data_IF_139098649663
#
_entry.id   IF_139098649663
#
_cell.length_a   1.000
_cell.length_b   1.000
_cell.length_c   1.000
_cell.angle_alpha   90.00
_cell.angle_beta   90.00
_cell.angle_gamma   90.00
#
_symmetry.space_group_name_H-M   'P 1'
#
loop_
_entity.id
_entity.type
_entity.pdbx_description
1 polymer ?
#
# COMPACT_ATOMS: atom_id res chain seq x y z
N UNK A 1 -18.58 -36.18 -4.98
CA UNK A 1 -19.94 -36.10 -3.82
C UNK A 1 -19.66 -35.97 -2.91
N UNK A 2 -19.95 -34.47 -2.47
CA UNK A 2 -20.72 -33.89 -1.34
C UNK A 2 -22.50 -34.37 -1.23
N UNK A 3 -22.46 -35.54 -0.56
CA UNK A 3 -23.97 -35.77 0.02
C UNK A 3 -23.96 -35.82 1.35
N UNK A 4 -23.44 -35.54 2.42
CA UNK A 4 -23.68 -35.12 3.71
C UNK A 4 -24.07 -33.82 3.47
N UNK A 5 -25.57 -33.65 5.07
CA UNK A 5 -26.16 -32.80 5.54
C UNK A 5 -25.31 -31.45 6.33
N UNK A 6 -23.80 -32.05 6.19
CA UNK A 6 -23.03 -31.46 6.85
C UNK A 6 -22.27 -30.07 6.14
N UNK A 7 -21.82 -28.87 6.48
CA UNK A 7 -21.50 -27.62 6.03
C UNK A 7 -19.73 -27.69 5.38
N UNK A 8 -19.57 -27.52 4.49
CA UNK A 8 -18.39 -27.83 3.92
C UNK A 8 -17.77 -26.57 3.75
N UNK A 9 -16.02 -26.11 3.99
CA UNK A 9 -15.14 -24.97 3.66
C UNK A 9 -14.55 -25.94 2.81
N UNK A 10 -14.27 -24.84 1.63
CA UNK A 10 -13.62 -25.45 0.47
C UNK A 10 -12.22 -24.57 0.03
N UNK A 11 -10.76 -24.39 0.52
CA UNK A 11 -10.18 -23.75 0.31
C UNK A 11 -8.99 -23.82 -1.42
N UNK A 12 -9.45 -23.36 -2.01
CA UNK A 12 -8.22 -23.27 -3.24
C UNK A 12 -7.32 -22.12 -3.14
N UNK A 13 -6.27 -22.56 -3.52
CA UNK A 13 -4.78 -21.78 -3.29
C UNK A 13 -4.11 -21.46 -4.90
N UNK A 14 -3.99 -20.33 -5.05
CA UNK A 14 -3.42 -19.90 -5.96
C UNK A 14 -3.83 -20.67 -7.19
N UNK A 15 -5.48 -20.19 -7.15
CA UNK A 15 -6.28 -20.81 -8.43
C UNK A 15 -6.05 -20.21 -9.62
N UNK A 16 -5.47 -19.40 -10.08
CA UNK A 16 -4.75 -18.73 -11.45
C UNK A 16 -4.03 -19.72 -12.13
N UNK A 17 -3.17 -20.71 -11.35
CA UNK A 17 -2.48 -21.36 -11.92
C UNK A 17 -2.93 -22.93 -12.70
N UNK A 18 -4.37 -23.10 -12.52
CA UNK A 18 -5.47 -24.15 -12.99
C UNK A 18 -6.08 -23.82 -13.94
N UNK A 19 -5.99 -24.26 -15.26
CA UNK A 19 -6.85 -22.89 -16.63
C UNK A 19 -8.57 -23.78 -16.25
N UNK A 20 -9.14 -23.05 -16.52
CA UNK A 20 -10.85 -23.33 -16.42
C UNK A 20 -10.60 -23.88 -15.07
N UNK A 21 -10.23 -23.32 -14.13
CA UNK A 21 -10.65 -23.16 -12.51
C UNK A 21 -12.03 -22.67 -12.11
N UNK A 22 -12.81 -21.22 -13.28
CA UNK A 22 -13.71 -21.13 -12.39
C UNK A 22 -14.98 -21.64 -12.79
N UNK A 23 -14.90 -22.71 -13.65
CA UNK A 23 -16.06 -23.66 -13.71
C UNK A 23 -16.40 -24.76 -12.71
N UNK A 24 -15.15 -24.41 -12.13
CA UNK A 24 -15.14 -25.68 -10.99
C UNK A 24 -15.78 -25.09 -9.46
N UNK A 25 -15.15 -23.31 -9.36
CA UNK A 25 -15.74 -22.78 -8.25
C UNK A 25 -17.33 -22.54 -8.45
N UNK A 26 -17.69 -22.23 -9.59
CA UNK A 26 -19.25 -22.35 -10.06
C UNK A 26 -20.19 -23.25 -9.20
N UNK A 27 -19.48 -24.27 -10.13
CA UNK A 27 -19.88 -26.13 -9.97
C UNK A 27 -19.97 -26.22 -8.17
N UNK A 28 -19.42 -25.15 -7.64
CA UNK A 28 -18.90 -25.45 -5.92
C UNK A 28 -20.07 -24.33 -5.23
N UNK A 29 -20.39 -23.61 -5.64
CA UNK A 29 -20.98 -22.68 -5.31
C UNK A 29 -22.46 -23.00 -5.25
N UNK A 30 -23.31 -23.43 -6.62
CA UNK A 30 -24.24 -23.50 -6.21
C UNK A 30 -24.83 -24.83 -5.09
N UNK A 31 -23.89 -25.55 -4.50
CA UNK A 31 -24.07 -26.25 -3.25
C UNK A 31 -24.48 -25.25 -2.37
N UNK A 32 -25.62 -25.95 -1.62
CA UNK A 32 -26.12 -24.69 -0.45
C UNK A 32 -25.23 -24.80 0.76
N UNK A 33 -24.68 -26.54 0.84
CA UNK A 33 -23.63 -26.63 2.36
C UNK A 33 -22.32 -26.38 1.86
N UNK A 34 -21.76 -25.45 0.92
CA UNK A 34 -20.31 -25.50 0.62
C UNK A 34 -20.16 -23.69 0.82
N UNK A 35 -19.58 -23.97 1.30
CA UNK A 35 -18.72 -22.33 1.29
C UNK A 35 -16.93 -22.10 0.52
N UNK A 36 -16.79 -21.09 -0.85
CA UNK A 36 -15.70 -21.60 -1.29
C UNK A 36 -14.94 -20.45 -0.51
N UNK A 37 -13.64 -20.67 -0.33
CA UNK A 37 -12.62 -19.81 -0.57
C UNK A 37 -11.39 -19.49 -1.58
N UNK A 38 -11.23 -18.82 -2.10
CA UNK A 38 -10.51 -18.75 -3.43
C UNK A 38 -9.17 -18.07 -3.00
N UNK A 39 -8.10 -17.87 -3.26
CA UNK A 39 -6.89 -17.50 -3.05
C UNK A 39 -5.63 -16.75 -4.73
N UNK A 40 -5.29 -15.96 -4.62
CA UNK A 40 -4.63 -15.72 -5.71
C UNK A 40 -3.70 -14.43 -5.69
N UNK A 41 -2.30 -14.31 -6.11
CA UNK A 41 -1.51 -13.65 -5.65
C UNK A 41 -1.25 -12.04 -6.73
N UNK A 42 -2.54 -11.90 -7.64
CA UNK A 42 -2.29 -10.55 -8.05
C UNK A 42 -4.19 -10.39 -8.46
N UNK A 43 -4.11 -8.95 -8.88
CA UNK A 43 -5.55 -8.01 -9.27
C UNK A 43 -6.05 -9.04 -10.67
N UNK A 44 -5.59 -9.63 -11.00
CA UNK A 44 -5.75 -10.51 -12.52
C UNK A 44 -7.21 -11.44 -12.00
N UNK A 45 -6.92 -12.12 -10.75
CA UNK A 45 -8.07 -13.16 -10.32
C UNK A 45 -9.46 -12.46 -10.50
N UNK A 46 -9.76 -11.23 -10.42
CA UNK A 46 -11.03 -10.64 -10.40
C UNK A 46 -11.01 -9.78 -11.54
N UNK A 47 -10.63 -10.12 -12.62
CA UNK A 47 -10.25 -9.23 -13.63
C UNK A 47 -10.94 -10.51 -14.79
N UNK A 48 -11.78 -10.33 -16.05
CA UNK A 48 -11.94 -11.30 -17.03
C UNK A 48 -13.34 -11.90 -17.26
N UNK A 49 -13.26 -13.12 -16.94
CA UNK A 49 -14.08 -14.74 -16.81
C UNK A 49 -14.31 -14.55 -15.62
N UNK A 50 -13.54 -14.42 -14.57
CA UNK A 50 -13.94 -14.61 -13.11
C UNK A 50 -15.00 -13.34 -12.45
N UNK A 51 -14.38 -12.23 -13.39
CA UNK A 51 -15.25 -10.78 -12.96
C UNK A 51 -16.76 -11.14 -13.46
N UNK A 52 -16.82 -11.62 -14.63
CA UNK A 52 -18.08 -12.27 -15.07
C UNK A 52 -18.91 -13.65 -15.44
N UNK A 53 -18.39 -14.43 -14.09
CA UNK A 53 -19.19 -15.65 -13.83
C UNK A 53 -19.47 -15.26 -12.66
N UNK A 54 -18.85 -14.91 -12.01
CA UNK A 54 -19.33 -14.48 -10.66
C UNK A 54 -19.49 -13.61 -9.94
N UNK A 55 -19.92 -12.35 -11.29
CA UNK A 55 -20.01 -11.13 -10.40
C UNK A 55 -21.29 -11.05 -9.98
N UNK A 56 -21.06 -10.20 -8.36
CA UNK A 56 -22.07 -10.03 -7.25
C UNK A 56 -22.29 -11.58 -6.70
N UNK A 57 -21.29 -12.31 -6.63
CA UNK A 57 -21.70 -13.76 -5.73
C UNK A 57 -20.16 -14.09 -5.23
N UNK A 58 -19.77 -12.80 -5.22
CA UNK A 58 -18.06 -12.92 -3.73
C UNK A 58 -18.10 -11.92 -3.26
N UNK A 59 -17.24 -11.45 -2.18
CA UNK A 59 -16.95 -10.70 -1.64
C UNK A 59 -15.11 -10.69 -1.45
N UNK A 60 -14.47 -10.00 -1.69
CA UNK A 60 -13.27 -9.82 -2.40
C UNK A 60 -12.79 -8.76 -1.00
N UNK A 61 -11.39 -10.08 0.04
CA UNK A 61 -10.89 -9.89 0.97
C UNK A 61 -9.44 -9.07 0.67
N UNK A 62 -8.68 -8.21 0.55
CA UNK A 62 -7.41 -7.78 0.33
C UNK A 62 -6.72 -7.63 1.36
N UNK A 63 -5.42 -8.81 1.01
CA UNK A 63 -4.63 -8.82 2.42
C UNK A 63 -3.40 -7.95 1.83
N UNK A 64 -3.21 -7.33 3.37
CA UNK A 64 -2.07 -6.49 2.71
C UNK A 64 -0.84 -7.06 4.02
N UNK A 65 0.23 -6.42 3.69
CA UNK A 65 1.24 -7.14 5.34
C UNK A 65 0.83 -6.75 6.28
N UNK A 66 1.35 -7.24 7.56
CA UNK A 66 0.45 -6.84 8.86
C UNK A 66 0.90 -5.51 9.31
N UNK A 67 -0.40 -5.12 9.62
CA UNK A 67 -0.66 -3.64 10.42
C UNK A 67 0.64 -3.63 11.27
N UNK A 68 0.64 -2.66 11.99
CA UNK A 68 1.76 -1.74 13.33
C UNK A 68 0.86 -2.79 14.30
N UNK A 69 -0.45 -2.36 14.71
CA UNK A 69 -1.06 -3.54 15.26
C UNK A 69 -0.43 -4.91 15.48
N UNK A 70 -0.71 -5.68 14.39
CA UNK A 70 -0.51 -7.13 14.16
C UNK A 70 0.42 -7.20 14.64
N UNK A 71 1.48 -6.31 13.97
CA UNK A 71 3.44 -6.45 14.34
C UNK A 71 3.64 -6.20 15.71
N UNK A 72 2.95 -5.14 16.76
CA UNK A 72 3.59 -5.22 17.77
C UNK A 72 2.93 -6.74 18.78
N UNK A 73 1.25 -7.31 18.30
CA UNK A 73 0.89 -8.79 18.66
C UNK A 73 2.23 -9.50 19.10
N UNK A 74 3.18 -9.52 17.91
CA UNK A 74 3.74 -10.49 17.86
C UNK A 74 4.35 -10.43 18.95
N UNK A 75 5.46 -9.73 19.65
CA UNK A 75 6.39 -9.28 21.02
C UNK A 75 5.95 -9.05 22.03
N UNK A 76 6.41 -9.26 22.95
CA UNK A 76 6.40 -9.41 24.51
C UNK A 76 7.24 -7.98 24.88
N UNK A 77 6.76 -6.99 24.15
CA UNK A 77 7.40 -5.68 24.30
C UNK A 77 6.49 -4.55 24.40
N UNK A 78 6.80 -3.65 25.39
CA UNK A 78 5.57 -2.30 25.34
C UNK A 78 6.40 -1.19 24.88
N UNK A 79 7.68 -1.43 24.40
CA UNK A 79 8.06 -0.16 23.94
C UNK A 79 7.31 0.43 22.75
N UNK A 80 6.36 0.70 22.36
CA UNK A 80 5.84 0.95 21.13
C UNK A 80 6.12 2.05 20.53
N UNK A 81 7.04 2.66 20.31
CA UNK A 81 7.98 3.88 19.98
C UNK A 81 8.99 3.37 19.26
N UNK A 82 9.86 2.43 19.66
CA UNK A 82 10.85 1.31 19.34
C UNK A 82 10.36 0.50 18.32
N UNK A 83 8.74 -0.30 18.94
CA UNK A 83 9.23 -1.43 17.42
C UNK A 83 8.32 -0.57 16.24
N UNK A 84 7.46 0.51 16.20
CA UNK A 84 7.27 1.12 15.18
C UNK A 84 8.97 1.39 14.23
N UNK A 85 10.18 2.54 14.95
CA UNK A 85 10.88 2.53 13.93
C UNK A 85 11.84 1.23 13.70
N UNK A 86 11.23 0.12 13.99
CA UNK A 86 11.86 -1.03 13.90
C UNK A 86 10.64 -1.61 12.57
N UNK A 87 9.40 -1.33 12.63
CA UNK A 87 8.84 -1.80 12.00
C UNK A 87 8.83 -0.88 10.50
N UNK A 88 8.97 0.45 10.79
CA UNK A 88 9.19 0.77 9.64
C UNK A 88 10.40 0.29 8.62
N UNK A 89 11.25 0.29 9.38
CA UNK A 89 12.40 -0.21 8.73
C UNK A 89 12.59 -1.76 8.33
N UNK A 90 11.95 -2.50 9.11
CA UNK A 90 12.02 -4.06 8.70
C UNK A 90 10.56 -4.41 8.21
N UNK A 91 9.69 -3.49 7.79
CA UNK A 91 8.30 -3.84 7.69
C UNK A 91 7.43 -4.85 8.01
N UNK A 92 6.43 -5.08 7.35
CA UNK A 92 5.21 -5.93 7.77
C UNK A 92 4.98 -7.10 7.09
N UNK A 93 5.89 -7.66 6.55
CA UNK A 93 6.06 -8.86 5.89
C UNK A 93 5.59 -10.08 7.17
N UNK A 94 4.76 -11.30 7.19
CA UNK A 94 4.43 -12.02 8.26
C UNK A 94 5.83 -12.80 8.28
N UNK A 95 6.82 -13.23 7.58
CA UNK A 95 7.83 -14.18 8.33
C UNK A 95 9.03 -13.09 8.35
N UNK A 96 8.72 -12.20 8.68
CA UNK A 96 9.78 -11.08 9.65
C UNK A 96 9.61 -11.67 10.81
N UNK A 97 8.77 -11.54 11.09
CA UNK A 97 8.21 -11.87 13.16
C UNK A 97 9.37 -12.86 13.17
N UNK A 98 8.81 -14.20 12.97
CA UNK A 98 10.14 -14.94 12.92
C UNK A 98 12.07 -14.63 12.95
N UNK A 99 12.20 -14.36 11.80
CA UNK A 99 13.32 -14.23 11.52
C UNK A 99 13.89 -13.29 12.58
N UNK A 100 13.38 -11.78 12.92
CA UNK A 100 13.99 -11.05 14.16
C UNK A 100 13.35 -11.58 15.41
N UNK A 101 13.14 -12.25 15.71
CA UNK A 101 12.87 -13.12 17.06
C UNK A 101 14.39 -14.18 16.89
N UNK A 102 14.40 -14.63 15.88
CA UNK A 102 15.96 -15.36 15.56
C UNK A 102 17.02 -15.14 15.10
N UNK A 103 17.42 -14.36 14.13
CA UNK A 103 18.53 -14.13 13.51
C UNK A 103 18.16 -12.50 12.59
N UNK A 104 18.39 -11.49 13.11
CA UNK A 104 18.36 -10.98 12.35
C UNK A 104 19.12 -10.34 10.95
N UNK A 105 20.23 -11.14 10.86
CA UNK A 105 21.04 -10.69 9.78
C UNK A 105 20.86 -11.53 8.41
N UNK A 106 19.48 -12.74 8.68
CA UNK A 106 18.90 -13.54 7.64
C UNK A 106 17.65 -12.08 6.80
N UNK A 107 17.22 -11.48 7.46
CA UNK A 107 15.97 -10.78 7.29
C UNK A 107 16.56 -10.44 5.58
N UNK A 108 17.42 -9.80 5.07
CA UNK A 108 17.88 -9.38 3.51
C UNK A 108 17.67 -10.60 2.76
N UNK A 109 18.21 -11.80 3.58
CA UNK A 109 17.98 -13.16 2.42
C UNK A 109 16.42 -13.66 2.43
N UNK A 110 15.69 -13.31 3.06
CA UNK A 110 14.80 -13.60 3.06
C UNK A 110 13.53 -12.85 2.08
N UNK A 111 13.46 -11.56 2.56
CA UNK A 111 13.32 -10.10 1.57
C UNK A 111 13.91 -10.31 0.02
N UNK A 112 14.84 -10.46 -0.22
CA UNK A 112 15.35 -10.89 -1.31
C UNK A 112 14.42 -12.41 -2.11
N UNK A 113 14.54 -13.44 -1.47
CA UNK A 113 13.65 -14.17 -1.79
C UNK A 113 12.36 -13.75 -1.80
N UNK A 114 11.40 -13.32 -1.32
CA UNK A 114 10.29 -12.89 -1.34
C UNK A 114 10.05 -11.56 -2.86
N UNK A 115 11.09 -11.01 -2.95
CA UNK A 115 11.29 -9.86 -4.29
C UNK A 115 11.50 -10.47 -5.48
N UNK A 116 12.44 -11.72 -5.37
CA UNK A 116 12.73 -11.99 -6.13
C UNK A 116 11.30 -12.71 -7.16
N UNK A 117 10.81 -13.68 -5.98
CA UNK A 117 9.41 -14.05 -6.19
C UNK A 117 8.24 -13.61 -6.99
N UNK A 118 8.16 -12.18 -6.65
CA UNK A 118 7.46 -11.06 -7.19
C UNK A 118 8.07 -10.93 -8.36
N UNK A 119 9.63 -10.38 -8.37
CA UNK A 119 9.50 -10.36 -9.89
C UNK A 119 10.09 -11.04 -11.11
N UNK A 120 9.83 -12.11 -11.05
CA UNK A 120 10.36 -13.17 -11.75
C UNK A 120 8.82 -14.29 -11.71
N UNK A 121 8.36 -14.58 -10.91
CA UNK A 121 7.25 -15.03 -11.40
C UNK A 121 5.59 -14.64 -11.37
N UNK A 122 5.50 -13.30 -10.57
CA UNK A 122 4.28 -12.40 -10.74
C UNK A 122 4.57 -11.53 -11.75
N UNK A 123 5.28 -11.09 -12.06
CA UNK A 123 5.73 -9.62 -12.69
C UNK A 123 6.43 -10.13 -14.51
N UNK A 124 7.52 -10.51 -14.48
CA UNK A 124 8.30 -11.04 -15.53
C UNK A 124 7.49 -12.39 -16.61
N UNK A 125 7.36 -13.22 -16.05
CA UNK A 125 6.61 -14.19 -16.25
C UNK A 125 5.44 -14.09 -16.72
N UNK A 126 4.16 -13.66 -16.00
CA UNK A 126 2.93 -13.08 -16.81
C UNK A 126 2.77 -12.16 -17.70
N UNK A 127 3.58 -11.31 -17.21
CA UNK A 127 3.56 -10.01 -18.61
C UNK A 127 4.99 -10.27 -20.29
N UNK A 128 5.11 -11.38 -20.02
CA UNK A 128 6.34 -11.37 -21.00
C UNK A 128 7.61 -10.24 -20.90
N UNK A 129 7.62 -10.10 -19.63
CA UNK A 129 8.86 -8.99 -19.44
C UNK A 129 9.87 -9.99 -19.38
N UNK A 130 10.96 -9.56 -20.56
CA UNK A 130 12.32 -10.26 -21.16
C UNK A 130 13.36 -8.96 -20.48
N UNK A 131 13.49 -7.55 -20.30
CA UNK A 131 13.98 -6.88 -19.64
C UNK A 131 14.22 -6.58 -17.88
N UNK A 132 14.91 -7.67 -17.64
CA UNK A 132 15.09 -7.82 -15.83
C UNK A 132 15.58 -6.65 -15.90
N UNK A 133 17.15 -5.56 -16.56
CA UNK A 133 17.46 -4.63 -15.81
C UNK A 133 16.75 -3.42 -15.80
N UNK A 134 15.78 -3.32 -16.84
CA UNK A 134 14.87 -2.06 -16.90
C UNK A 134 13.86 -1.96 -15.81
N UNK A 135 13.07 -3.19 -16.06
CA UNK A 135 12.04 -3.64 -14.89
C UNK A 135 12.76 -3.19 -13.21
N UNK A 136 13.61 -4.08 -13.14
CA UNK A 136 14.56 -3.28 -11.78
C UNK A 136 14.90 -1.74 -11.92
N UNK A 137 15.41 -1.42 -12.69
CA UNK A 137 15.50 0.32 -12.50
C UNK A 137 14.55 0.98 -12.46
N UNK A 138 13.17 0.59 -13.07
CA UNK A 138 11.87 1.74 -13.04
C UNK A 138 11.19 0.67 -11.73
N UNK A 139 11.24 0.01 -11.03
CA UNK A 139 10.97 -0.47 -9.54
C UNK A 139 11.95 0.40 -8.70
N UNK A 140 13.12 0.17 -8.82
CA UNK A 140 13.85 1.11 -7.91
C UNK A 140 13.71 2.55 -8.06
N UNK A 141 13.13 3.38 -9.10
CA UNK A 141 13.01 4.47 -9.49
C UNK A 141 11.46 4.52 -8.51
N UNK A 142 10.83 4.11 -8.40
CA UNK A 142 9.35 4.04 -7.86
C UNK A 142 9.26 4.39 -6.13
N UNK A 143 10.19 2.98 -5.81
CA UNK A 143 10.67 2.69 -4.43
C UNK A 143 11.73 4.26 -3.83
N UNK A 144 12.04 4.95 -4.43
CA UNK A 144 13.12 6.09 -4.27
C UNK A 144 11.77 7.09 -4.23
N UNK A 145 11.24 7.14 -4.93
CA UNK A 145 10.28 8.35 -5.08
C UNK A 145 9.14 8.36 -4.72
N UNK A 146 8.74 7.05 -3.62
CA UNK A 146 7.49 6.99 -2.65
C UNK A 146 6.82 8.21 -2.15
N UNK A 147 5.38 8.49 -2.53
CA UNK A 147 5.24 10.03 -1.59
C UNK A 147 5.42 11.21 -2.07
N UNK A 148 5.89 11.05 -3.86
CA UNK A 148 6.08 12.40 -4.47
C UNK A 148 5.55 11.94 -5.73
N UNK A 149 5.23 12.93 -6.42
CA UNK A 149 4.22 13.03 -7.15
C UNK A 149 4.86 12.63 -8.88
N UNK A 150 4.42 11.60 -9.58
CA UNK A 150 5.33 11.01 -10.09
C UNK A 150 4.76 10.79 -11.55
N UNK A 151 5.47 11.31 -13.33
CA UNK A 151 5.00 11.16 -14.09
C UNK A 151 5.72 9.86 -14.74
N UNK A 152 5.01 9.62 -15.89
CA UNK A 152 5.92 7.92 -16.58
C UNK A 152 6.78 8.70 -17.06
N UNK A 153 6.27 9.90 -17.93
CA UNK A 153 7.38 10.92 -19.23
C UNK A 153 9.01 10.72 -17.79
N UNK A 154 8.88 11.25 -16.78
CA UNK A 154 9.96 11.92 -15.70
C UNK A 154 10.46 10.49 -15.76
N UNK A 155 9.76 9.34 -15.31
CA UNK A 155 11.10 8.37 -15.20
C UNK A 155 11.56 7.51 -16.75
N UNK A 156 10.75 7.76 -17.61
CA UNK A 156 11.10 7.33 -18.89
C UNK A 156 12.37 8.42 -19.09
N UNK A 157 12.39 9.45 -19.15
CA UNK A 157 13.69 10.58 -19.38
C UNK A 157 14.67 10.39 -18.52
N UNK A 158 14.29 10.25 -16.98
CA UNK A 158 15.26 9.91 -15.65
C UNK A 158 16.15 8.61 -16.30
N UNK A 159 15.77 7.45 -16.80
CA UNK A 159 16.51 6.25 -16.91
C UNK A 159 17.09 6.52 -18.07
N UNK A 160 16.33 7.06 -19.43
CA UNK A 160 17.10 7.67 -20.42
C UNK A 160 18.55 8.39 -20.39
N UNK A 161 18.25 9.15 -19.65
CA UNK A 161 19.54 9.89 -19.44
C UNK A 161 20.57 9.13 -18.13
N UNK A 162 20.69 8.09 -17.99
CA UNK A 162 21.27 7.20 -17.33
C UNK A 162 22.09 5.98 -18.31
N UNK A 163 21.52 6.27 -19.68
CA UNK A 163 21.77 5.13 -20.34
C UNK A 163 20.61 3.70 -20.55
N UNK A 164 19.60 4.00 -19.87
CA UNK A 164 18.94 2.82 -20.04
C UNK A 164 17.59 3.23 -20.92
N UNK A 165 18.00 2.88 -22.08
CA UNK A 165 17.22 3.25 -23.61
C UNK A 165 15.08 2.58 -22.81
N UNK A 166 14.28 3.52 -22.82
CA UNK A 166 13.14 2.96 -22.40
C UNK A 166 11.69 4.14 -23.44
N UNK A 167 11.07 3.38 -24.00
CA UNK A 167 9.65 4.25 -23.83
C UNK A 167 8.85 4.50 -22.70
N UNK A 168 7.59 5.65 -22.96
CA UNK A 168 6.67 6.19 -22.09
C UNK A 168 5.69 4.63 -21.84
N UNK A 169 5.40 4.30 -23.21
CA UNK A 169 4.59 3.06 -22.94
C UNK A 169 5.25 1.60 -22.70
N UNK A 170 6.40 1.71 -22.86
CA UNK A 170 7.40 0.37 -21.83
C UNK A 170 7.18 0.51 -20.03
N UNK A 171 7.56 1.66 -20.11
CA UNK A 171 7.53 1.92 -18.62
C UNK A 171 5.64 2.45 -17.63
N UNK A 172 4.93 2.38 -19.01
CA UNK A 172 3.42 2.39 -18.13
C UNK A 172 3.10 1.21 -18.39
N UNK A 173 3.72 -0.06 -19.16
CA UNK A 173 3.29 -1.83 -19.43
C UNK A 173 3.66 -1.72 -17.92
N UNK A 174 5.57 -1.90 -17.00
CA UNK A 174 6.03 -1.58 -16.46
C UNK A 174 4.99 -1.25 -14.88
N UNK A 175 4.76 -0.31 -14.77
CA UNK A 175 3.93 0.25 -13.94
C UNK A 175 2.61 -0.58 -13.62
N UNK A 176 1.64 -0.98 -14.56
CA UNK A 176 0.72 -1.55 -14.76
C UNK A 176 0.85 -3.07 -13.76
N UNK A 177 2.07 -3.56 -14.69
CA UNK A 177 2.38 -4.55 -13.85
C UNK A 177 3.15 -4.81 -12.58
N UNK A 178 3.30 -3.75 -11.87
CA UNK A 178 3.86 -3.69 -10.64
C UNK A 178 2.21 -2.80 -9.53
N UNK A 179 1.57 -2.82 -10.20
CA UNK A 179 -0.02 -2.37 -9.84
C UNK A 179 -0.99 -3.80 -9.71
N UNK A 180 -0.93 -4.80 -10.62
CA UNK A 180 -1.18 -5.70 -10.54
C UNK A 180 -0.52 -6.80 -10.07
N UNK A 181 0.56 -7.02 -9.58
CA UNK A 181 1.09 -7.66 -8.34
C UNK A 181 1.07 -7.06 -7.33
N UNK A 182 0.61 -5.99 -7.08
CA UNK A 182 0.24 -5.55 -5.45
C UNK A 182 1.87 -5.60 -4.67
N UNK A 183 2.72 -5.11 -5.76
CA UNK A 183 4.22 -4.69 -5.12
C UNK A 183 4.36 -3.24 -5.15
N UNK A 184 2.86 -2.05 -5.38
CA UNK A 184 3.05 -1.02 -5.24
C UNK A 184 1.02 -0.92 -5.80
N UNK A 185 1.27 0.38 -4.99
CA UNK A 185 -0.05 1.27 -4.84
C UNK A 185 0.17 2.38 -5.76
N UNK A 186 -1.12 2.47 -6.04
CA UNK A 186 -1.63 4.19 -7.16
C UNK A 186 -2.53 4.69 -5.78
N UNK A 187 -1.87 6.47 -5.47
CA UNK A 187 -2.77 7.31 -5.35
C UNK A 187 -3.27 8.57 -6.20
N UNK A 188 -4.31 8.48 -6.74
CA UNK A 188 -4.98 9.62 -7.98
C UNK A 188 -5.24 10.70 -6.54
N UNK A 189 -4.94 11.99 -7.56
CA UNK A 189 -5.49 13.01 -7.08
C UNK A 189 -6.78 13.82 -7.07
N UNK A 190 -7.35 14.35 -5.73
CA UNK A 190 -8.16 14.54 -5.96
C UNK A 190 -8.76 16.19 -5.50
N UNK A 191 -9.13 16.70 -5.94
CA UNK A 191 -9.23 18.51 -6.64
C UNK A 191 -10.57 18.59 -5.48
N UNK A 192 -9.85 18.84 -3.98
CA UNK A 192 -10.85 18.92 -2.83
C UNK A 192 -12.36 19.79 -2.85
N UNK A 193 -11.68 21.42 -3.46
CA UNK A 193 -12.94 22.13 -3.82
C UNK A 193 -13.42 21.82 -5.22
N UNK A 194 -12.98 21.24 -6.30
CA UNK A 194 -13.41 21.01 -7.39
C UNK A 194 -14.88 19.37 -7.25
N UNK A 195 -14.06 18.59 -6.10
CA UNK A 195 -14.37 17.43 -5.86
C UNK A 195 -14.39 16.48 -7.18
N UNK A 196 -13.64 16.35 -7.75
CA UNK A 196 -13.25 15.66 -8.94
C UNK A 196 -11.94 14.76 -8.75
N UNK A 197 -11.59 13.95 -9.69
CA UNK A 197 -10.04 13.33 -10.02
C UNK A 197 -9.74 14.09 -11.03
N UNK A 198 -8.06 14.20 -10.51
CA UNK A 198 -7.17 14.42 -11.53
C UNK A 198 -6.39 13.52 -12.21
N UNK A 199 -6.43 13.35 -13.62
CA UNK A 199 -6.07 12.68 -14.57
C UNK A 199 -4.54 12.62 -14.35
N UNK A 200 -3.77 13.56 -13.62
CA UNK A 200 -2.19 13.45 -13.76
C UNK A 200 -1.26 13.99 -12.41
N UNK A 201 -0.11 13.34 -12.61
CA UNK A 201 0.74 13.33 -11.20
C UNK A 201 0.28 12.36 -10.00
N UNK A 202 0.39 10.86 -10.05
CA UNK A 202 0.26 10.18 -9.15
C UNK A 202 1.04 9.95 -7.98
N UNK A 203 0.79 9.63 -6.89
CA UNK A 203 1.94 9.14 -6.05
C UNK A 203 2.00 7.53 -5.79
N UNK A 204 2.91 6.77 -5.69
CA UNK A 204 3.17 5.32 -5.76
C UNK A 204 3.51 5.37 -4.07
N UNK A 205 2.97 4.09 -3.96
CA UNK A 205 3.13 4.19 -2.54
C UNK A 205 3.85 2.04 -2.54
N UNK A 206 4.27 1.58 -1.47
CA UNK A 206 5.27 0.15 -1.54
C UNK A 206 4.45 -0.49 -1.02
N UNK A 207 4.48 -1.74 -0.99
CA UNK A 207 3.27 -2.77 -0.33
C UNK A 207 4.11 -2.61 0.92
N UNK A 208 4.92 -2.84 1.09
CA UNK A 208 6.03 -2.93 2.24
C UNK A 208 7.10 -2.32 2.42
N UNK A 209 7.71 -1.52 3.66
CA UNK A 209 8.66 -0.80 4.18
C UNK A 209 10.10 -1.55 4.35
N UNK A 210 10.11 -2.58 4.49
CA UNK A 210 10.89 -3.79 4.69
C UNK A 210 11.51 -3.46 2.87
N UNK A 211 10.65 -4.20 2.29
CA UNK A 211 11.00 -4.41 0.65
C UNK A 211 11.99 -3.30 0.14
N UNK A 212 11.40 -1.90 0.34
CA UNK A 212 12.13 -0.79 0.16
C UNK A 212 13.45 -0.61 0.82
N UNK A 213 13.86 -0.91 2.12
CA UNK A 213 14.15 -0.69 2.70
C UNK A 213 15.76 -1.89 2.19
N UNK A 214 15.33 -3.26 2.16
CA UNK A 214 16.23 -4.18 1.22
C UNK A 214 16.57 -3.03 0.12
N UNK A 215 15.75 -2.97 -0.62
CA UNK A 215 16.53 -2.39 -2.47
C UNK A 215 16.89 -1.03 -2.40
N UNK A 216 17.06 -0.35 -1.31
CA UNK A 216 17.57 1.12 -1.34
C UNK A 216 18.82 1.06 -0.54
N UNK A 217 18.75 0.11 0.68
CA UNK A 217 19.99 0.22 1.31
C UNK A 217 19.97 1.37 2.41
N UNK A 218 20.97 1.72 2.83
CA UNK A 218 21.54 3.14 3.26
C UNK A 218 20.37 4.48 3.25
N UNK A 219 20.17 4.35 1.37
CA UNK A 219 19.59 5.65 0.93
C UNK A 219 17.69 5.17 1.81
N UNK A 220 17.27 4.07 1.73
CA UNK A 220 16.11 4.27 3.12
C UNK A 220 15.69 4.97 3.67
N UNK A 221 17.18 4.99 5.20
CA UNK A 221 16.83 5.22 6.35
C UNK A 221 16.74 7.05 6.91
N UNK A 222 17.22 7.68 5.21
CA UNK A 222 17.67 9.59 5.28
C UNK A 222 16.22 10.23 4.81
N UNK A 223 14.93 8.67 4.59
CA UNK A 223 13.55 9.28 3.61
C UNK A 223 12.47 8.70 4.88
N UNK A 224 12.45 8.64 6.32
CA UNK A 224 11.65 8.72 7.08
C UNK A 224 10.09 9.18 7.21
N UNK A 225 10.17 10.37 6.35
CA UNK A 225 8.97 11.31 6.35
C UNK A 225 8.22 10.48 5.41
N UNK A 226 8.75 9.81 4.41
CA UNK A 226 8.05 9.36 3.18
C UNK A 226 7.47 8.04 3.66
N UNK A 227 8.22 6.79 4.32
CA UNK A 227 8.13 6.04 4.78
C UNK A 227 7.14 6.11 6.10
N UNK A 228 6.85 7.04 6.69
CA UNK A 228 5.58 7.59 7.30
C UNK A 228 4.79 7.33 6.75
N UNK A 229 4.39 8.29 5.69
CA UNK A 229 3.58 8.74 4.98
C UNK A 229 2.73 7.32 3.77
N UNK A 230 3.54 6.64 3.52
CA UNK A 230 3.58 5.23 3.12
C UNK A 230 3.02 4.34 4.29
N UNK A 231 3.42 4.14 5.71
CA UNK A 231 2.89 3.54 6.72
C UNK A 231 1.45 3.87 6.64
N UNK A 232 1.02 5.64 6.91
CA UNK A 232 -0.04 5.51 7.07
C UNK A 232 -0.97 5.34 5.63
N UNK A 233 -1.05 5.51 4.67
CA UNK A 233 -0.96 5.11 3.38
C UNK A 233 -1.61 3.75 3.09
N UNK A 234 -1.07 3.24 3.48
CA UNK A 234 -1.17 0.90 3.97
C UNK A 234 -2.57 1.35 4.96
N UNK A 235 -2.37 1.87 5.86
CA UNK A 235 -3.07 1.67 7.33
C UNK A 235 -4.58 2.45 6.44
N UNK A 236 -4.86 3.23 6.33
CA UNK A 236 -6.00 3.84 5.13
C UNK A 236 -6.75 3.25 4.52
N UNK A 237 -6.09 2.22 4.13
CA UNK A 237 -6.72 1.14 2.60
C UNK A 237 -6.78 -0.19 3.53
N UNK A 238 -6.20 -0.66 4.80
CA UNK A 238 -6.71 -1.68 5.57
C UNK A 238 -8.09 -1.52 6.56
N UNK A 239 -8.19 -0.06 6.46
CA UNK A 239 -9.78 0.39 7.28
C UNK A 239 -10.57 0.52 6.34
N UNK A 240 -10.15 0.00 5.45
CA UNK A 240 -11.72 -0.06 3.99
C UNK A 240 -11.53 1.41 3.44
N UNK A 241 -10.76 2.48 3.44
CA UNK A 241 -11.00 3.89 2.77
C UNK A 241 -10.19 3.77 1.12
N UNK A 242 -11.18 4.52 0.07
CA UNK A 242 -10.76 4.69 -0.53
C UNK A 242 -9.84 6.18 -0.39
N UNK A 243 -8.12 5.79 -1.25
CA UNK A 243 -7.33 6.86 -0.52
C UNK A 243 -6.78 7.44 -1.63
N UNK A 244 -6.74 9.21 -1.45
CA UNK A 244 -6.62 10.04 -2.90
C UNK A 244 -5.44 10.93 -2.23
N UNK A 245 -4.56 11.72 -3.19
CA UNK A 245 -3.69 12.62 -2.50
C UNK A 245 -4.47 13.85 -2.92
N UNK A 246 -4.92 14.65 -1.87
CA UNK A 246 -5.40 16.10 -1.84
C UNK A 246 -5.18 16.98 -2.65
N UNK A 247 -5.56 18.14 -3.51
CA UNK A 247 -5.12 19.28 -3.80
C UNK A 247 -6.22 20.38 -3.57
N UNK A 248 -5.50 20.97 -3.15
CA UNK A 248 -6.22 23.04 -2.27
C UNK A 248 -5.59 23.60 -3.12
N UNK A 249 -5.86 24.37 -3.85
CA UNK A 249 -5.34 25.44 -4.49
C UNK A 249 -4.00 24.96 -5.22
N UNK A 250 -2.64 25.52 -4.80
CA UNK A 250 -1.72 25.49 -4.94
C UNK A 250 -0.65 24.42 -3.64
N UNK A 251 -1.98 24.16 -2.90
CA UNK A 251 -1.13 23.25 -1.37
C UNK A 251 -1.50 21.66 -1.90
N UNK A 252 -1.10 20.75 -0.86
CA UNK A 252 -1.22 19.22 -0.96
C UNK A 252 -1.36 19.00 0.44
N UNK A 253 -2.66 18.19 0.56
CA UNK A 253 -2.48 17.67 1.70
C UNK A 253 -2.81 16.09 0.97
N UNK A 254 -2.17 15.63 2.27
CA UNK A 254 -0.94 14.24 1.89
C UNK A 254 -2.28 13.14 1.72
N UNK A 255 -3.37 12.96 2.20
CA UNK A 255 -4.55 11.84 2.15
C UNK A 255 -5.56 12.58 2.45
N UNK A 256 -6.53 12.54 1.45
CA UNK A 256 -8.24 11.91 1.28
C UNK A 256 -8.91 11.03 1.55
N UNK A 257 -9.51 10.46 2.84
CA UNK A 257 -9.48 9.16 2.60
C UNK A 257 -11.23 9.44 2.50
N UNK A 258 -11.56 8.21 1.65
CA UNK A 258 -13.15 8.50 1.35
C UNK A 258 -13.53 6.89 1.75
N UNK A 259 -15.11 7.67 2.33
CA UNK A 259 -15.59 5.47 2.75
C UNK A 259 -17.16 5.87 2.42
N UNK A 260 -18.18 5.28 3.08
CA UNK A 260 -19.61 5.40 3.07
C UNK A 260 -20.21 6.60 3.80
N UNK A 261 -18.98 7.08 4.99
CA UNK A 261 -19.38 8.40 6.26
C UNK A 261 -19.28 9.51 4.99
N UNK A 262 -18.42 9.83 4.51
CA UNK A 262 -17.48 10.92 4.08
C UNK A 262 -16.33 11.05 3.79
N UNK A 263 -15.72 12.49 3.52
CA UNK A 263 -14.19 12.49 3.49
C UNK A 263 -13.38 12.39 4.56
N UNK A 264 -12.37 12.35 4.98
CA UNK A 264 -11.69 12.49 5.89
C UNK A 264 -10.03 13.16 5.40
N UNK A 265 -9.81 14.02 6.11
CA UNK A 265 -8.39 14.58 5.63
C UNK A 265 -7.39 14.28 6.63
N UNK A 266 -5.78 13.81 5.95
CA UNK A 266 -5.12 13.82 7.14
C UNK A 266 -3.56 14.01 6.10
N UNK A 267 -3.22 14.96 7.15
CA UNK A 267 -1.40 15.70 7.11
C UNK A 267 -0.58 14.61 7.83
N UNK A 268 0.46 14.46 7.12
CA UNK A 268 2.05 13.29 7.45
C UNK A 268 2.89 14.67 8.19
N UNK A 269 3.47 13.95 9.38
CA UNK A 269 5.21 14.80 9.47
C UNK A 269 5.37 13.83 10.38
N UNK A 270 6.90 14.12 10.45
CA UNK A 270 7.66 13.30 11.52
C UNK A 270 7.82 14.16 12.78
N UNK A 271 7.56 15.24 12.97
CA UNK A 271 7.36 16.27 13.95
C UNK A 271 7.12 17.68 13.15
N UNK A 272 6.02 18.41 14.57
CA UNK A 272 5.76 19.63 14.04
C UNK A 272 6.50 20.11 15.41
N UNK A 273 7.27 20.16 16.29
CA UNK A 273 7.71 20.93 17.41
C UNK A 273 8.28 22.45 16.55
N UNK A 274 8.93 22.89 15.12
CA UNK A 274 9.25 24.10 14.89
C UNK A 274 7.95 24.67 14.54
N UNK A 275 7.51 25.42 14.97
CA UNK A 275 5.98 26.45 14.37
C UNK A 275 6.21 26.78 12.97
N UNK A 276 7.31 27.02 12.35
CA UNK A 276 7.02 27.25 10.70
C UNK A 276 6.59 25.63 10.26
N UNK A 277 6.82 24.61 10.11
CA UNK A 277 6.20 23.45 9.93
C UNK A 277 5.07 23.36 10.63
N UNK A 278 4.77 23.64 11.42
CA UNK A 278 2.93 23.23 12.22
C UNK A 278 2.40 23.96 11.43
N UNK A 279 2.74 25.73 11.22
CA UNK A 279 1.57 26.44 10.32
C UNK A 279 1.61 26.35 8.70
N UNK A 280 2.64 25.25 8.27
CA UNK A 280 3.07 24.53 6.83
C UNK A 280 1.76 23.33 7.00
N UNK A 281 1.87 22.60 8.07
CA UNK A 281 0.94 21.41 7.97
C UNK A 281 -0.28 22.06 7.91
N UNK A 282 -0.35 22.77 8.93
CA UNK A 282 -2.12 23.18 9.40
C UNK A 282 -2.71 23.35 7.95
N UNK A 283 -1.82 24.56 7.51
CA UNK A 283 -2.32 25.65 6.32
C UNK A 283 -2.90 24.72 4.99
N UNK A 284 -2.64 23.47 4.55
CA UNK A 284 -3.09 22.73 3.42
C UNK A 284 -5.04 22.01 3.84
N UNK A 285 -4.59 21.87 5.28
CA UNK A 285 -6.28 21.17 6.15
C UNK A 285 -6.88 22.45 5.90
N UNK A 286 -6.58 23.85 6.75
CA UNK A 286 -7.44 25.33 7.03
C UNK A 286 -8.07 24.94 5.62
N UNK A 287 -7.42 25.17 4.27
CA UNK A 287 -7.85 25.67 3.10
C UNK A 287 -8.67 24.96 2.45
N UNK A 288 -9.05 23.80 3.02
CA UNK A 288 -10.09 22.79 2.36
C UNK A 288 -11.39 23.84 2.36
N UNK A 289 -12.06 24.26 3.34
CA UNK A 289 -12.92 25.08 3.39
C UNK A 289 -13.94 24.07 3.44
N UNK A 290 -13.99 23.12 4.16
CA UNK A 290 -15.47 22.27 4.34
C UNK A 290 -15.19 22.14 6.37
N UNK A 291 -16.57 20.57 6.20
CA UNK A 291 -16.37 20.43 7.85
C UNK A 291 -16.21 19.03 8.08
N UNK A 292 -15.50 18.29 7.04
CA UNK A 292 -14.91 17.23 7.24
C UNK A 292 -13.38 17.19 7.94
N UNK A 293 -13.64 15.93 8.87
CA UNK A 293 -12.68 15.35 10.03
C UNK A 293 -11.83 15.56 9.47
N UNK A 294 -10.49 16.23 9.98
CA UNK A 294 -9.01 16.61 10.28
C UNK A 294 -7.66 16.36 11.13
N UNK A 295 -7.35 15.44 10.48
CA UNK A 295 -6.01 14.99 11.45
C UNK A 295 -4.63 15.20 10.57
N UNK A 296 -3.46 15.61 11.86
CA UNK A 296 -2.22 15.97 11.49
C UNK A 296 -1.39 14.66 12.41
N UNK A 297 -1.13 13.75 11.79
CA UNK A 297 -0.27 12.59 12.64
C UNK A 297 1.20 12.66 12.49
N UNK A 298 1.82 12.93 13.70
CA UNK A 298 3.19 13.21 13.88
C UNK A 298 3.90 11.84 14.80
N UNK A 299 4.94 12.11 15.09
CA UNK A 299 5.69 10.89 15.67
C UNK A 299 5.89 11.70 17.34
N UNK A 300 5.40 13.16 17.39
CA UNK A 300 5.57 13.51 18.21
C UNK A 300 4.55 13.04 19.91
N UNK A 301 5.57 12.82 20.80
CA UNK A 301 4.92 12.00 21.72
C UNK A 301 4.31 12.97 22.74
N UNK A 302 3.85 14.32 22.64
CA UNK A 302 2.90 15.31 23.33
C UNK A 302 1.08 14.78 23.08
N UNK A 303 0.66 15.20 23.83
CA UNK A 303 -0.59 15.13 24.23
C UNK A 303 -1.45 15.37 23.13
N UNK A 304 -2.77 15.03 22.48
CA UNK A 304 -3.52 15.19 21.31
C UNK A 304 -3.91 16.57 21.86
N UNK A 305 -3.55 17.84 20.62
CA UNK A 305 -3.87 18.99 20.36
C UNK A 305 -4.91 19.33 19.68
N UNK A 306 -5.75 20.16 19.48
CA UNK A 306 -6.91 20.72 18.93
C UNK A 306 -6.21 21.67 17.50
N UNK A 307 -6.10 22.04 17.01
CA UNK A 307 -6.03 23.11 16.37
C UNK A 307 -7.17 23.99 15.16
N UNK A 308 -8.33 24.92 15.90
CA UNK A 308 -9.05 25.16 15.05
C UNK A 308 -9.80 24.22 14.29
N UNK A 309 -10.10 22.66 15.08
CA UNK A 309 -10.91 21.68 14.66
C UNK A 309 -10.24 20.58 14.13
N UNK A 310 -8.55 20.94 13.80
CA UNK A 310 -7.61 19.93 13.16
C UNK A 310 -7.29 18.95 14.24
N UNK A 311 -7.13 17.89 14.58
CA UNK A 311 -6.68 16.99 15.69
C UNK A 311 -5.19 16.80 15.14
N UNK A 312 -4.47 17.22 16.42
CA UNK A 312 -2.73 16.01 16.13
C UNK A 312 -2.56 15.27 16.92
N UNK A 313 -2.25 14.17 16.71
CA UNK A 313 -2.69 12.78 16.79
C UNK A 313 -0.96 12.31 16.89
N UNK A 314 -0.70 11.47 17.59
CA UNK A 314 0.64 10.81 17.63
C UNK A 314 0.08 9.09 16.62
N UNK A 315 0.92 9.09 15.99
CA UNK A 315 0.86 8.09 14.67
C UNK A 315 0.81 6.94 15.06
N UNK A 316 1.48 6.51 16.14
CA UNK A 316 1.67 4.91 16.78
C UNK A 316 0.60 4.99 17.61
N UNK A 317 0.08 5.81 18.78
CA UNK A 317 -1.19 5.66 18.76
C UNK A 317 -2.64 5.69 17.93
N UNK A 318 -2.70 6.55 17.01
CA UNK A 318 -3.83 6.15 15.93
C UNK A 318 -3.37 4.57 14.99
N UNK A 319 -2.14 4.34 14.83
CA UNK A 319 -1.89 3.08 14.50
C UNK A 319 -2.44 1.75 15.53
N UNK A 320 -2.35 2.12 16.47
CA UNK A 320 -2.79 1.19 17.79
C UNK A 320 -4.54 1.05 17.76
N UNK A 321 -5.34 2.52 17.43
CA UNK A 321 -6.40 2.61 17.76
C UNK A 321 -7.38 1.50 16.93
N UNK A 322 -8.42 1.33 17.00
CA UNK A 322 -9.62 0.65 15.97
C UNK A 322 -10.33 1.97 15.26
N UNK A 323 -10.25 2.94 15.33
CA UNK A 323 -10.80 4.12 14.44
C UNK A 323 -10.83 4.56 13.36
#
# INVERSE_FOLDING_TARGET
>A
KIISEDNFYVFLDEVQNVPGFQRAVDSLYIKKNVDVYITGSNAYLLSGELATLLSGRYIEIKMLPLSFKEYVSAFDNNNYQQLFLDYMRNGGMPGNINILKSNVNDLDKYLDGIFSTIVYKDIMARNNITDKLLLESVIKYIFDSIGSPISIKKISDTLTSKGISTSNHTVENYITALLESFLIYKAERFDVKGKNLLARDYKYYVVDSGLRSYLLGKKADSDMGHILENIVYLELLRRGYKVYVGKVDDLEVDFVAENRDGLRYYQVALTVRDEKVLERELRSLQKTGDHYPKTLLTLDMDLETDYDGIKKINVVDWLLSDE
#
